data_IF_402401409731
#
_entry.id   IF_402401409731
#
_cell.length_a   1.000
_cell.length_b   1.000
_cell.length_c   1.000
_cell.angle_alpha   90.00
_cell.angle_beta   90.00
_cell.angle_gamma   90.00
#
_symmetry.space_group_name_H-M   'P 1'
#
loop_
_entity.id
_entity.type
_entity.pdbx_description
1 polymer ?
#
# COMPACT_ATOMS: atom_id res chain seq x y z
N UNK A 1 -2.36 8.88 23.15
CA UNK A 1 -1.58 9.98 22.52
C UNK A 1 -2.58 10.33 21.50
N UNK A 2 -2.86 11.60 21.60
CA UNK A 2 -3.96 11.73 20.19
C UNK A 2 -3.32 12.19 19.03
N UNK A 3 -2.81 11.66 18.33
CA UNK A 3 -1.95 11.09 17.07
C UNK A 3 -2.68 11.93 15.61
N UNK A 4 -3.65 13.00 16.00
CA UNK A 4 -4.70 13.70 15.15
C UNK A 4 -3.56 14.84 14.72
N UNK A 5 -3.79 14.98 13.03
CA UNK A 5 -2.78 15.55 12.77
C UNK A 5 -3.73 17.00 11.79
N UNK A 6 -3.88 18.20 11.98
CA UNK A 6 -4.56 19.42 11.76
C UNK A 6 -3.43 20.25 10.58
N UNK A 7 -3.99 20.09 9.38
CA UNK A 7 -3.37 20.75 8.32
C UNK A 7 -3.76 22.02 7.95
N UNK A 8 -3.59 23.04 8.35
CA UNK A 8 -4.13 24.53 8.12
C UNK A 8 -2.98 25.40 6.98
N UNK A 9 -2.29 24.70 6.28
CA UNK A 9 -1.69 25.76 5.42
C UNK A 9 -1.04 24.56 4.51
N UNK A 10 -0.56 25.27 3.28
CA UNK A 10 0.38 24.10 2.14
C UNK A 10 1.56 23.89 2.90
N UNK A 11 2.38 24.65 3.03
CA UNK A 11 3.47 24.13 3.43
C UNK A 11 3.61 22.81 5.28
N UNK A 12 2.47 22.98 5.58
CA UNK A 12 2.21 21.99 6.69
C UNK A 12 1.87 20.33 5.48
N UNK A 13 1.77 20.67 4.72
CA UNK A 13 1.68 19.13 3.67
C UNK A 13 2.79 18.55 3.39
N UNK A 14 4.33 19.49 3.61
CA UNK A 14 5.76 18.44 3.50
C UNK A 14 5.65 17.50 4.96
N UNK A 15 5.21 17.54 5.63
CA UNK A 15 5.24 16.95 7.13
C UNK A 15 4.67 15.15 7.01
N UNK A 16 4.03 15.23 5.71
CA UNK A 16 3.35 14.47 5.08
C UNK A 16 4.20 13.38 4.34
N UNK A 17 5.01 14.47 3.66
CA UNK A 17 6.41 13.59 2.43
C UNK A 17 7.17 12.74 3.29
N UNK A 18 7.44 12.31 4.51
CA UNK A 18 8.14 12.07 5.50
C UNK A 18 8.42 10.59 5.46
N UNK A 19 7.55 10.04 5.19
CA UNK A 19 7.04 8.99 5.62
C UNK A 19 6.93 7.91 6.55
N UNK A 20 7.57 8.58 7.71
CA UNK A 20 7.26 8.51 9.34
C UNK A 20 5.77 8.51 9.41
N UNK A 21 4.44 7.29 9.32
CA UNK A 21 3.23 7.56 9.60
C UNK A 21 3.37 7.37 11.17
N UNK A 22 3.30 8.62 11.51
CA UNK A 22 3.27 9.31 12.85
C UNK A 22 1.43 9.56 13.43
N UNK A 23 0.89 9.71 12.31
CA UNK A 23 -0.59 10.08 12.25
C UNK A 23 -1.56 9.22 12.17
N UNK A 24 -1.75 9.06 13.16
CA UNK A 24 -3.00 7.91 13.01
C UNK A 24 -4.37 8.58 12.25
N UNK A 25 -4.66 9.89 11.89
CA UNK A 25 -5.98 10.83 11.35
C UNK A 25 -5.52 11.67 11.04
N UNK A 26 -5.33 12.43 9.64
CA UNK A 26 -4.72 13.31 8.89
C UNK A 26 -6.24 14.24 8.66
N UNK A 27 -6.06 15.89 8.93
CA UNK A 27 -7.58 16.04 8.67
C UNK A 27 -7.25 17.76 8.19
N UNK A 28 -7.46 18.15 6.79
CA UNK A 28 -7.28 19.22 5.80
C UNK A 28 -8.55 20.22 6.06
N UNK A 29 -7.86 21.68 6.79
CA UNK A 29 -8.50 22.46 6.96
C UNK A 29 -8.15 24.19 6.29
N UNK A 30 -7.76 23.71 4.97
CA UNK A 30 -7.22 24.40 4.09
C UNK A 30 -8.83 26.00 3.21
N UNK A 31 -7.89 26.79 3.60
CA UNK A 31 -8.76 28.05 3.61
C UNK A 31 -9.72 28.11 2.36
N UNK A 32 -7.99 27.70 1.29
CA UNK A 32 -8.55 27.53 -0.28
C UNK A 32 -9.34 26.89 -0.79
N UNK A 33 -10.03 26.06 0.52
CA UNK A 33 -10.62 24.95 -1.01
C UNK A 33 -12.12 24.68 0.25
N UNK A 34 -13.30 24.61 -0.37
CA UNK A 34 -14.34 24.59 0.03
C UNK A 34 -14.43 23.05 1.16
N UNK A 35 -15.64 23.27 2.08
CA UNK A 35 -15.72 22.09 3.27
C UNK A 35 -15.63 20.85 2.11
N UNK A 36 -16.76 20.44 1.53
CA UNK A 36 -16.61 19.50 0.92
C UNK A 36 -15.30 18.85 0.12
N UNK A 37 -14.66 19.84 -0.45
CA UNK A 37 -13.08 19.53 -1.19
C UNK A 37 -12.08 18.95 0.07
N UNK A 38 -12.26 20.36 1.20
CA UNK A 38 -11.60 19.35 2.22
C UNK A 38 -11.54 18.43 3.15
N UNK A 39 -12.85 17.90 2.94
CA UNK A 39 -13.31 16.30 3.22
C UNK A 39 -12.87 15.41 2.61
N UNK A 40 -13.43 15.52 1.04
CA UNK A 40 -12.90 14.71 -0.03
C UNK A 40 -11.09 14.62 0.01
N UNK A 41 -10.46 15.68 0.33
CA UNK A 41 -9.20 15.32 0.33
C UNK A 41 -8.56 14.52 1.40
N UNK A 42 -8.89 14.70 2.51
CA UNK A 42 -8.66 14.54 3.71
C UNK A 42 -9.23 12.63 3.96
N UNK A 43 -10.08 12.62 2.98
CA UNK A 43 -10.30 10.79 2.96
C UNK A 43 -8.96 10.43 2.13
N UNK A 44 -8.72 10.86 1.11
CA UNK A 44 -7.55 10.54 0.27
C UNK A 44 -6.33 10.59 0.42
N UNK A 45 -6.05 11.36 0.87
CA UNK A 45 -4.56 11.53 1.78
C UNK A 45 -4.28 10.60 3.14
N UNK A 46 -5.71 10.38 4.09
CA UNK A 46 -5.39 9.29 5.06
C UNK A 46 -5.65 7.94 4.30
N UNK A 47 -6.23 7.50 3.30
CA UNK A 47 -6.44 6.31 2.96
C UNK A 47 -4.77 5.77 2.12
N UNK A 48 -4.09 7.10 1.31
CA UNK A 48 -3.07 6.46 1.07
C UNK A 48 -2.02 5.93 2.06
N UNK A 49 -1.60 7.91 2.74
CA UNK A 49 -1.03 8.09 3.94
C UNK A 49 -1.16 6.55 4.90
N UNK A 50 -2.21 5.82 5.27
CA UNK A 50 -2.21 4.66 6.05
C UNK A 50 -2.32 3.21 5.66
N UNK A 51 -1.85 3.60 4.11
CA UNK A 51 -2.24 1.88 3.21
C UNK A 51 -0.81 1.10 3.90
N UNK A 52 -1.28 0.21 4.31
CA UNK A 52 -0.16 -0.96 4.79
C UNK A 52 0.88 -1.83 4.00
N UNK A 53 0.27 -1.75 2.66
CA UNK A 53 0.68 -2.37 1.76
C UNK A 53 0.02 -4.56 2.26
N UNK A 54 -0.37 -4.62 2.91
CA UNK A 54 -1.27 -5.61 3.22
C UNK A 54 -1.95 -6.48 2.04
N UNK A 55 -2.72 -5.12 1.63
CA UNK A 55 -3.69 -6.06 0.17
C UNK A 55 -2.81 -6.12 -0.50
N UNK A 56 -1.66 -5.39 -1.11
CA UNK A 56 -0.53 -5.77 -2.15
C UNK A 56 0.17 -7.48 -2.07
N UNK A 57 0.47 -7.38 -0.53
CA UNK A 57 0.95 -8.39 -0.21
C UNK A 57 0.12 -9.86 -0.34
N UNK A 58 -1.21 -9.52 0.10
CA UNK A 58 -1.80 -10.36 -0.20
C UNK A 58 -2.24 -10.94 -1.57
N UNK A 59 -2.29 -10.05 -2.48
CA UNK A 59 -2.25 -10.48 -3.88
C UNK A 59 -0.90 -11.09 -4.26
N UNK A 60 0.11 -11.07 -3.93
CA UNK A 60 1.40 -11.62 -4.05
C UNK A 60 1.30 -12.71 -3.65
N UNK A 61 0.98 -13.11 -2.44
CA UNK A 61 0.98 -14.75 -1.62
C UNK A 61 0.03 -15.27 -2.73
N UNK A 62 -1.10 -14.69 -3.27
CA UNK A 62 -2.23 -15.65 -4.30
C UNK A 62 -2.09 -15.80 -5.25
N UNK A 63 -1.45 -14.78 -6.13
CA UNK A 63 -0.62 -15.21 -7.00
C UNK A 63 0.68 -16.39 -7.27
N UNK A 64 1.61 -16.30 -5.96
CA UNK A 64 2.36 -17.17 -6.18
C UNK A 64 1.96 -18.62 -5.60
N UNK A 65 0.76 -18.76 -4.85
CA UNK A 65 -0.02 -19.90 -4.71
C UNK A 65 -0.57 -20.69 -6.13
N UNK A 66 -1.27 -19.63 -6.67
CA UNK A 66 -2.03 -20.22 -8.38
C UNK A 66 -0.21 -20.85 -8.80
N UNK A 67 0.30 -19.95 -9.05
CA UNK A 67 1.75 -20.63 -9.77
C UNK A 67 2.36 -21.71 -9.51
N UNK A 68 2.32 -22.11 -8.38
CA UNK A 68 2.64 -22.88 -7.69
C UNK A 68 2.11 -24.31 -8.03
N UNK A 69 0.64 -23.91 -7.93
CA UNK A 69 -0.47 -25.03 -7.65
C UNK A 69 0.01 -25.51 -9.51
N UNK A 70 -0.09 -24.26 -10.52
CA UNK A 70 -0.25 -24.69 -12.03
C UNK A 70 1.38 -25.50 -12.43
N UNK A 71 2.29 -25.56 -11.39
CA UNK A 71 3.57 -25.24 -11.74
C UNK A 71 3.89 -27.24 -11.23
N UNK A 72 2.97 -27.82 -9.98
CA UNK A 72 2.67 -29.00 -9.74
C UNK A 72 1.96 -29.41 -10.70
N UNK A 73 0.85 -29.35 -10.89
CA UNK A 73 0.10 -29.95 -12.02
C UNK A 73 0.81 -30.24 -13.42
N UNK A 74 1.87 -29.25 -13.82
CA UNK A 74 2.84 -29.29 -15.17
C UNK A 74 3.64 -30.34 -14.67
N UNK A 75 4.18 -30.13 -13.77
CA UNK A 75 5.20 -31.30 -12.82
C UNK A 75 4.34 -32.96 -13.05
N UNK A 76 3.32 -32.70 -12.32
CA UNK A 76 2.84 -34.15 -12.24
C UNK A 76 2.37 -34.56 -13.79
N UNK A 77 1.64 -34.19 -14.24
CA UNK A 77 1.60 -34.41 -16.10
C UNK A 77 3.07 -35.31 -16.61
N UNK A 78 3.90 -34.83 -16.53
CA UNK A 78 5.54 -34.96 -17.02
C UNK A 78 5.92 -36.13 -16.47
N UNK A 79 6.07 -36.29 -15.48
CA UNK A 79 6.60 -37.12 -14.13
C UNK A 79 5.83 -38.47 -13.58
N UNK A 80 4.42 -38.00 -13.27
CA UNK A 80 3.67 -39.22 -12.62
C UNK A 80 3.62 -39.12 -11.61
N UNK A 81 4.36 -37.64 -10.62
CA UNK A 81 5.05 -37.76 -9.03
C UNK A 81 4.87 -36.31 -8.60
N UNK A 82 4.59 -36.29 -7.40
CA UNK A 82 4.59 -35.25 -6.89
C UNK A 82 5.58 -35.42 -5.48
N UNK A 83 7.00 -34.63 -5.68
CA UNK A 83 7.74 -35.01 -4.40
C UNK A 83 7.04 -33.40 -4.13
N UNK A 84 7.08 -34.20 -2.32
CA UNK A 84 6.43 -33.61 -1.29
C UNK A 84 7.49 -31.88 -1.08
N UNK A 85 8.96 -32.13 -1.14
CA UNK A 85 9.85 -30.93 -1.47
C UNK A 85 8.94 -29.96 -1.88
N UNK A 86 8.40 -29.50 -3.19
CA UNK A 86 7.52 -28.98 -4.08
C UNK A 86 6.62 -28.05 -3.40
N UNK A 87 5.55 -28.82 -2.40
CA UNK A 87 5.14 -28.10 -1.75
C UNK A 87 5.45 -27.34 -0.55
N UNK A 88 6.42 -27.45 -0.25
CA UNK A 88 6.92 -26.80 1.19
C UNK A 88 7.81 -25.80 0.10
N UNK A 89 8.89 -26.09 -0.86
CA UNK A 89 9.32 -24.84 -1.60
C UNK A 89 8.08 -23.70 -1.91
N UNK A 90 6.79 -23.82 -2.21
CA UNK A 90 5.56 -23.13 -2.99
C UNK A 90 5.24 -22.14 -1.48
N UNK A 91 4.93 -23.43 -0.47
CA UNK A 91 4.57 -22.75 0.87
C UNK A 91 5.83 -21.69 1.45
N UNK A 92 6.65 -21.66 1.22
CA UNK A 92 7.84 -20.81 1.72
C UNK A 92 7.84 -19.30 0.44
N UNK A 93 8.46 -20.02 -0.35
CA UNK A 93 8.40 -18.77 -1.76
C UNK A 93 6.97 -18.30 -1.52
N UNK A 94 5.69 -18.72 -1.16
CA UNK A 94 4.39 -17.37 -0.85
C UNK A 94 4.68 -16.42 0.00
N UNK A 95 4.94 -16.89 1.11
CA UNK A 95 5.22 -16.68 2.33
C UNK A 95 6.02 -15.17 1.98
N UNK A 96 7.31 -15.20 1.24
CA UNK A 96 8.76 -14.33 0.92
C UNK A 96 8.02 -13.42 0.05
N UNK A 97 6.73 -14.10 -0.65
CA UNK A 97 6.74 -13.24 -1.87
C UNK A 97 5.55 -11.69 -1.04
N UNK A 98 4.57 -12.93 -0.15
CA UNK A 98 4.44 -11.81 0.65
C UNK A 98 4.51 -10.46 1.65
N UNK A 99 5.80 -11.44 1.54
CA UNK A 99 6.68 -10.24 2.59
C UNK A 99 7.21 -9.06 1.46
N UNK A 100 7.93 -9.36 0.36
CA UNK A 100 7.86 -8.50 -0.77
C UNK A 100 6.66 -7.99 -0.79
N UNK A 101 5.59 -8.32 -1.40
CA UNK A 101 4.06 -7.79 -2.06
C UNK A 101 4.00 -6.20 -0.92
N UNK A 102 4.29 -6.85 0.51
CA UNK A 102 4.46 -5.54 1.62
C UNK A 102 5.01 -4.18 1.37
N UNK A 103 6.39 -4.73 1.29
CA UNK A 103 7.19 -3.82 0.74
C UNK A 103 7.00 -3.12 -0.55
N UNK A 104 6.59 -3.68 -1.72
CA UNK A 104 6.23 -3.33 -2.78
C UNK A 104 4.53 -2.12 -2.49
N UNK A 105 3.80 -2.81 -1.84
CA UNK A 105 2.64 -1.43 -1.60
C UNK A 105 3.02 -0.39 -1.13
N UNK A 106 3.74 -0.73 0.40
CA UNK A 106 4.28 0.67 0.83
C UNK A 106 5.19 1.89 0.22
N UNK A 107 5.63 1.07 -1.03
CA UNK A 107 6.59 1.80 -1.74
C UNK A 107 5.44 2.64 -3.01
N UNK A 108 4.50 1.97 -3.01
CA UNK A 108 3.62 2.48 -4.17
C UNK A 108 2.80 3.59 -3.81
N UNK A 109 2.00 3.11 -2.05
CA UNK A 109 1.33 4.10 -1.42
C UNK A 109 2.28 5.42 -1.29
N UNK A 110 3.44 5.25 -0.47
CA UNK A 110 4.59 6.53 -0.86
C UNK A 110 4.74 7.04 -1.94
N UNK A 111 4.73 6.97 -3.13
CA UNK A 111 4.94 7.62 -4.30
C UNK A 111 3.25 8.08 -4.46
N UNK A 112 1.85 7.54 -4.52
CA UNK A 112 0.71 7.90 -4.80
C UNK A 112 0.41 8.78 -3.39
N UNK A 113 1.06 8.92 -2.50
CA UNK A 113 0.89 9.88 -1.33
C UNK A 113 1.42 11.31 -2.20
N UNK A 114 2.57 11.16 -2.45
CA UNK A 114 3.76 12.14 -2.61
C UNK A 114 2.88 12.77 -3.77
N UNK A 115 2.70 12.15 -5.56
CA UNK A 115 1.62 12.16 -6.33
C UNK A 115 0.32 13.70 -5.78
N UNK A 116 -0.11 12.77 -5.11
CA UNK A 116 -1.96 13.34 -4.23
C UNK A 116 -1.49 14.54 -3.29
N UNK A 117 -0.06 14.97 -2.57
CA UNK A 117 0.30 16.21 -2.21
C UNK A 117 0.55 16.99 -3.41
N UNK A 118 1.49 16.45 -4.09
CA UNK A 118 1.65 17.72 -5.64
C UNK A 118 0.27 18.28 -6.21
N UNK A 119 -0.70 17.22 -6.46
CA UNK A 119 -1.81 17.71 -7.13
C UNK A 119 -2.60 18.32 -6.16
N UNK A 120 -2.62 18.67 -5.15
CA UNK A 120 -3.23 19.25 -4.00
C UNK A 120 -2.11 20.36 -3.83
N UNK A 121 -1.25 20.47 -4.02
CA UNK A 121 0.03 21.69 -3.93
C UNK A 121 -0.31 22.57 -4.99
N UNK A 122 -0.89 21.94 -6.04
CA UNK A 122 -1.37 22.97 -7.36
C UNK A 122 -2.84 23.45 -7.21
N UNK A 123 -3.62 22.61 -6.85
CA UNK A 123 -4.90 23.43 -6.60
C UNK A 123 -4.59 24.42 -5.68
N UNK A 124 -4.00 24.20 -4.34
CA UNK A 124 -4.05 25.82 -3.46
C UNK A 124 -2.92 26.40 -3.90
N UNK A 125 -3.21 26.93 -5.63
CA UNK A 125 -2.46 27.83 -5.95
C UNK A 125 -3.26 29.09 -5.45
#
# INVERSE_FOLDING_TARGET
MNEELVISNKNELLKLKGNKRRYKRIYLKLPQLNIEENVKWTKIINEQYNCGGDKTGAIYVSVSLLLGCISMIVYFIFTNDIPSQYVKYGLVLSLLMGIVGKYVGKFFAYIKLNRTIEVLEKEIK
#
